data_IF_405744700937
#
_entry.id   IF_405744700937
#
_cell.length_a   1.000
_cell.length_b   1.000
_cell.length_c   1.000
_cell.angle_alpha   90.00
_cell.angle_beta   90.00
_cell.angle_gamma   90.00
#
_symmetry.space_group_name_H-M   'P 1'
#
loop_
_entity.id
_entity.type
_entity.pdbx_description
1 polymer ?
#
# COMPACT_ATOMS: atom_id res chain seq x y z
N UNK A 1 -20.01 -18.49 18.25
CA UNK A 1 -19.15 -18.79 18.63
C UNK A 1 -17.78 -18.20 18.57
N UNK A 2 -16.78 -17.82 19.39
CA UNK A 2 -15.91 -17.12 20.19
C UNK A 2 -15.36 -18.17 18.97
N UNK A 3 -14.22 -17.76 17.86
CA UNK A 3 -13.29 -18.78 17.26
C UNK A 3 -11.64 -18.57 18.26
N UNK A 4 -11.54 -19.25 18.77
CA UNK A 4 -10.26 -19.08 19.72
C UNK A 4 -8.76 -18.84 18.27
N UNK A 5 -8.35 -17.85 18.59
CA UNK A 5 -7.17 -17.20 18.40
C UNK A 5 -6.23 -18.51 17.64
N UNK A 6 -5.92 -18.72 16.55
CA UNK A 6 -4.96 -19.88 16.05
C UNK A 6 -3.62 -18.99 16.07
N UNK A 7 -2.88 -18.82 17.46
CA UNK A 7 -1.62 -18.25 18.03
C UNK A 7 -0.72 -19.89 17.51
N UNK A 8 0.28 -19.29 16.78
CA UNK A 8 1.38 -20.35 16.45
C UNK A 8 2.56 -19.50 16.73
N UNK A 9 3.49 -20.11 16.88
CA UNK A 9 4.64 -19.81 17.65
C UNK A 9 5.45 -19.57 16.15
N UNK A 10 6.51 -18.97 15.51
CA UNK A 10 7.73 -18.88 14.40
C UNK A 10 7.99 -20.40 14.58
N UNK A 11 8.54 -20.71 15.41
CA UNK A 11 9.23 -22.11 15.51
C UNK A 11 8.21 -23.57 15.11
N UNK A 12 6.62 -22.91 15.45
CA UNK A 12 5.85 -23.75 14.95
C UNK A 12 5.81 -24.67 13.17
N UNK A 13 5.45 -22.79 12.86
CA UNK A 13 5.27 -22.94 11.56
C UNK A 13 6.86 -23.07 10.65
N UNK A 14 8.09 -23.05 11.70
CA UNK A 14 9.42 -23.68 10.78
C UNK A 14 9.39 -24.91 10.39
N UNK A 15 8.91 -25.25 11.57
CA UNK A 15 8.65 -27.01 11.87
C UNK A 15 7.90 -27.61 10.96
N UNK A 16 6.76 -27.14 10.60
CA UNK A 16 5.82 -27.43 9.68
C UNK A 16 6.36 -27.29 7.98
N UNK A 17 7.07 -26.20 8.14
CA UNK A 17 7.64 -26.05 6.22
C UNK A 17 8.83 -26.98 6.32
N UNK A 18 9.61 -26.88 7.14
CA UNK A 18 11.07 -28.36 6.89
C UNK A 18 10.35 -29.68 6.75
N UNK A 19 9.04 -29.88 7.67
CA UNK A 19 8.08 -31.42 7.01
C UNK A 19 7.51 -31.38 5.63
N UNK A 20 7.37 -30.32 5.21
CA UNK A 20 6.72 -30.08 3.94
C UNK A 20 7.52 -30.39 2.86
N UNK A 21 8.70 -29.35 2.87
CA UNK A 21 9.95 -29.14 2.37
C UNK A 21 10.31 -30.40 2.10
N UNK A 22 10.23 -31.79 3.44
CA UNK A 22 10.87 -32.77 3.32
C UNK A 22 9.82 -33.64 1.91
N UNK A 23 8.99 -32.88 1.79
CA UNK A 23 8.16 -34.22 0.90
C UNK A 23 8.07 -33.56 0.05
N UNK A 24 8.00 -32.18 -0.47
CA UNK A 24 7.67 -31.82 -1.80
C UNK A 24 8.47 -30.70 -2.11
N UNK A 25 10.04 -31.16 -1.86
CA UNK A 25 11.78 -30.14 -2.09
C UNK A 25 10.95 -28.44 -1.72
N UNK A 26 12.32 -28.13 -1.16
CA UNK A 26 12.63 -26.94 -1.15
C UNK A 26 12.17 -26.08 -2.02
N UNK A 27 11.71 -24.75 -0.89
CA UNK A 27 10.73 -23.80 -1.06
C UNK A 27 11.96 -21.93 -1.29
N UNK A 28 11.97 -22.05 -2.57
CA UNK A 28 13.04 -21.12 -3.11
C UNK A 28 12.81 -19.58 -2.88
N UNK A 29 11.61 -19.26 -2.58
CA UNK A 29 10.93 -18.07 -2.61
C UNK A 29 10.33 -17.71 -1.69
N UNK A 30 10.80 -17.98 0.21
CA UNK A 30 10.13 -17.46 1.20
C UNK A 30 10.84 -16.01 1.23
N UNK A 31 9.82 -15.13 1.96
CA UNK A 31 10.50 -13.99 1.99
C UNK A 31 11.17 -14.41 3.74
N UNK A 32 12.09 -13.80 3.63
CA UNK A 32 12.87 -13.29 5.29
C UNK A 32 12.02 -12.71 6.13
N UNK A 33 11.66 -12.64 7.40
CA UNK A 33 11.31 -12.42 8.45
C UNK A 33 12.19 -10.75 8.39
N UNK A 34 11.66 -9.88 8.58
CA UNK A 34 11.40 -8.04 8.40
C UNK A 34 12.73 -7.61 9.17
N UNK A 35 13.06 -8.68 10.02
CA UNK A 35 13.86 -8.43 10.84
C UNK A 35 15.43 -8.65 10.14
N UNK A 36 15.46 -9.40 9.53
CA UNK A 36 16.85 -10.23 9.08
C UNK A 36 17.78 -9.52 8.16
N UNK A 37 17.44 -8.70 7.35
CA UNK A 37 17.83 -7.92 6.43
C UNK A 37 19.08 -7.10 7.00
N UNK A 38 20.11 -7.49 7.59
CA UNK A 38 21.27 -6.80 7.97
C UNK A 38 22.49 -7.06 7.49
N UNK A 39 22.24 -7.86 6.32
CA UNK A 39 23.66 -8.44 5.21
C UNK A 39 23.25 -6.56 4.18
N UNK A 40 24.29 -5.92 4.00
CA UNK A 40 24.22 -4.61 3.16
C UNK A 40 24.02 -5.40 2.02
N UNK A 41 23.01 -5.46 1.28
CA UNK A 41 22.76 -5.61 -0.06
C UNK A 41 23.56 -4.54 -0.64
N UNK A 42 24.89 -4.78 -1.08
CA UNK A 42 25.81 -3.78 -2.14
C UNK A 42 24.71 -2.86 -2.94
N UNK A 43 24.72 -1.57 -2.49
CA UNK A 43 24.19 -0.80 -2.92
C UNK A 43 24.30 -0.86 -4.16
N UNK A 44 23.79 -1.49 -5.26
CA UNK A 44 24.42 -1.83 -6.75
C UNK A 44 24.16 -0.62 -7.19
N UNK A 45 24.98 -0.19 -7.88
CA UNK A 45 26.09 0.80 -8.30
C UNK A 45 24.72 1.69 -9.85
N UNK A 46 24.13 0.92 -9.96
CA UNK A 46 22.36 0.96 -10.74
C UNK A 46 21.61 1.74 -9.93
N UNK A 47 21.31 1.74 -9.12
CA UNK A 47 20.53 2.50 -8.00
C UNK A 47 20.85 3.40 -7.96
N UNK A 48 21.87 4.25 -8.38
CA UNK A 48 22.21 5.67 -8.13
C UNK A 48 22.58 5.94 -10.12
N UNK A 49 22.65 5.30 -10.38
CA UNK A 49 22.24 5.41 -12.02
C UNK A 49 20.31 5.65 -12.50
N UNK A 50 19.45 5.10 -11.69
CA UNK A 50 17.96 5.24 -12.39
C UNK A 50 17.93 6.40 -11.72
N UNK A 51 17.18 7.29 -12.23
CA UNK A 51 16.13 8.52 -12.01
C UNK A 51 14.79 7.77 -11.89
N UNK A 52 14.24 7.43 -10.76
CA UNK A 52 12.61 7.41 -10.32
C UNK A 52 12.01 8.48 -10.88
N UNK A 53 11.19 8.27 -11.35
CA UNK A 53 9.72 9.38 -11.86
C UNK A 53 8.52 8.59 -11.01
N UNK A 54 8.90 7.68 -10.40
CA UNK A 54 7.54 7.13 -9.52
C UNK A 54 8.48 6.55 -7.91
N UNK A 55 7.56 6.77 -6.94
CA UNK A 55 7.74 6.18 -5.91
C UNK A 55 6.57 5.30 -5.63
N UNK A 56 6.48 4.17 -5.12
CA UNK A 56 5.25 3.55 -4.08
C UNK A 56 5.48 3.62 -3.04
N UNK A 57 5.08 3.74 -1.75
CA UNK A 57 5.41 3.64 -0.26
C UNK A 57 4.12 2.54 0.39
N UNK A 58 4.58 1.86 0.90
CA UNK A 58 3.65 0.49 1.66
C UNK A 58 3.86 0.97 2.78
N UNK A 59 2.34 0.57 3.73
CA UNK A 59 2.22 0.94 5.10
C UNK A 59 3.31 -0.18 6.02
N UNK A 60 3.73 -1.51 5.22
CA UNK A 60 4.24 -2.55 6.16
C UNK A 60 5.33 -2.95 5.19
N UNK A 61 6.69 -3.38 6.11
CA UNK A 61 7.38 -3.47 5.52
C UNK A 61 7.38 -5.14 4.80
N UNK A 62 6.75 -5.77 4.94
CA UNK A 62 6.54 -7.12 4.35
C UNK A 62 6.09 -6.47 2.72
N UNK A 63 4.64 -5.63 2.75
CA UNK A 63 4.60 -5.45 1.24
C UNK A 63 5.35 -4.92 0.31
N UNK A 64 6.11 -3.69 1.32
CA UNK A 64 7.72 -3.68 0.37
C UNK A 64 8.52 -4.52 0.07
N UNK A 65 8.98 -5.43 0.51
CA UNK A 65 9.85 -6.77 0.51
C UNK A 65 9.35 -7.59 -0.23
N UNK A 66 7.39 -7.46 -0.49
CA UNK A 66 6.86 -8.34 -1.36
C UNK A 66 6.95 -7.94 -3.00
N UNK A 67 6.84 -6.50 -2.94
CA UNK A 67 7.16 -6.03 -4.02
C UNK A 67 8.73 -6.03 -4.90
N UNK A 68 9.47 -5.73 -3.99
CA UNK A 68 10.67 -6.08 -4.32
C UNK A 68 11.16 -7.36 -5.13
N UNK A 69 10.71 -8.22 -4.10
CA UNK A 69 10.94 -9.68 -4.70
C UNK A 69 10.03 -10.11 -5.75
N UNK A 70 9.40 -9.35 -5.94
CA UNK A 70 8.28 -9.49 -7.94
C UNK A 70 9.51 -9.05 -8.29
N UNK A 71 10.50 -7.98 -8.04
CA UNK A 71 10.73 -7.13 -9.04
C UNK A 71 10.24 -6.12 -9.87
N UNK A 72 8.76 -5.57 -8.93
CA UNK A 72 8.01 -4.58 -9.21
C UNK A 72 8.80 -3.24 -9.41
N UNK A 73 9.66 -2.98 -8.72
CA UNK A 73 10.42 -2.07 -8.76
C UNK A 73 11.35 -1.48 -10.42
N UNK A 74 11.79 -2.45 -10.81
CA UNK A 74 12.43 -2.63 -11.46
C UNK A 74 11.44 -2.45 -13.53
N UNK A 75 10.37 -3.14 -12.86
CA UNK A 75 9.33 -3.32 -14.26
C UNK A 75 8.62 -2.17 -14.47
N UNK A 76 8.51 -1.11 -13.26
CA UNK A 76 7.77 -0.31 -13.64
C UNK A 76 8.47 1.03 -13.19
N UNK A 77 9.98 1.16 -13.62
CA UNK A 77 10.84 2.15 -13.06
C UNK A 77 10.18 2.66 -11.98
N UNK A 78 10.01 2.51 -10.53
CA UNK A 78 10.14 3.19 -9.56
C UNK A 78 10.51 3.00 -8.15
N UNK A 79 10.82 3.39 -7.40
CA UNK A 79 11.04 3.03 -6.03
C UNK A 79 9.92 2.29 -4.96
N UNK A 80 10.21 1.70 -4.36
CA UNK A 80 9.72 0.80 -3.55
C UNK A 80 10.02 1.43 -2.12
N UNK A 81 9.13 1.85 -1.30
CA UNK A 81 9.65 2.31 0.54
C UNK A 81 8.94 1.52 1.25
N UNK A 82 8.70 1.36 2.64
CA UNK A 82 8.05 1.51 3.42
C UNK A 82 7.89 2.56 4.24
N UNK A 83 6.92 3.03 5.15
CA UNK A 83 6.74 4.35 6.00
C UNK A 83 7.70 4.26 6.92
N UNK A 84 8.20 2.76 7.66
CA UNK A 84 8.82 2.70 8.53
C UNK A 84 10.49 2.63 8.24
N UNK A 85 10.61 2.99 6.64
CA UNK A 85 11.89 3.29 6.04
C UNK A 85 12.38 2.18 5.34
N UNK A 86 12.40 1.45 5.53
CA UNK A 86 12.49 -0.08 4.19
C UNK A 86 12.44 0.13 2.97
N UNK A 87 13.43 -0.21 1.90
CA UNK A 87 14.87 -0.80 2.83
C UNK A 87 15.74 0.55 3.37
N UNK A 88 16.39 -0.12 4.51
CA UNK A 88 17.14 0.64 5.77
C UNK A 88 18.37 0.99 5.04
N UNK A 89 18.98 0.65 4.35
CA UNK A 89 20.55 0.47 3.85
C UNK A 89 20.70 1.54 2.79
N UNK A 90 19.67 1.77 1.75
CA UNK A 90 19.43 2.83 1.01
C UNK A 90 18.28 3.81 1.69
N UNK A 91 17.89 3.85 2.25
CA UNK A 91 16.52 4.66 2.15
C UNK A 91 16.53 5.72 2.32
N UNK A 92 17.48 6.68 2.98
CA UNK A 92 18.26 8.02 2.99
C UNK A 92 18.73 8.73 1.15
N UNK A 93 19.01 7.64 0.86
CA UNK A 93 19.86 8.05 -0.17
C UNK A 93 19.00 7.75 -1.36
N UNK A 94 17.58 6.82 -1.65
CA UNK A 94 17.02 7.16 -2.53
C UNK A 94 15.74 7.98 -1.89
N UNK A 95 15.75 8.68 -0.59
CA UNK A 95 14.73 9.66 -0.48
C UNK A 95 14.75 11.27 -0.84
N UNK A 96 16.46 11.33 -0.66
CA UNK A 96 17.48 12.68 -0.85
C UNK A 96 16.71 12.77 -2.59
N UNK A 97 17.09 11.34 -2.96
CA UNK A 97 16.91 11.79 -5.04
C UNK A 97 15.53 11.83 -5.39
N UNK A 98 14.11 11.52 -4.59
CA UNK A 98 13.23 11.38 -4.89
C UNK A 98 12.45 13.18 -4.64
N UNK A 99 13.38 13.35 -2.78
CA UNK A 99 12.78 15.03 -2.85
C UNK A 99 13.04 15.90 -3.82
N UNK A 100 14.22 15.42 -4.54
CA UNK A 100 14.57 16.34 -5.75
C UNK A 100 14.21 16.35 -6.84
N UNK A 101 12.91 15.61 -7.33
CA UNK A 101 12.34 15.45 -8.45
C UNK A 101 11.04 16.42 -8.24
N UNK A 102 10.46 17.23 -8.76
CA UNK A 102 9.36 17.78 -8.83
C UNK A 102 8.15 17.34 -9.51
N UNK A 103 8.79 16.73 -10.42
CA UNK A 103 7.46 15.73 -10.63
C UNK A 103 7.35 14.30 -10.57
N UNK A 104 7.53 13.62 -9.54
CA UNK A 104 7.50 12.97 -8.57
C UNK A 104 5.82 12.22 -8.85
N UNK A 105 5.76 11.44 -9.30
CA UNK A 105 4.84 10.75 -8.86
C UNK A 105 4.63 10.17 -7.63
N UNK A 106 3.60 9.71 -6.27
CA UNK A 106 3.36 9.48 -4.88
C UNK A 106 2.85 8.63 -5.30
N UNK A 107 2.88 7.11 -5.14
CA UNK A 107 1.47 6.07 -5.00
C UNK A 107 1.60 5.65 -2.76
N UNK A 108 0.28 5.79 -2.64
CA UNK A 108 0.31 5.36 -1.49
C UNK A 108 -0.34 3.83 -1.73
N UNK A 109 0.06 3.03 -1.02
CA UNK A 109 0.12 1.30 -0.88
C UNK A 109 -0.24 0.72 0.48
N UNK A 110 -1.83 1.07 1.35
CA UNK A 110 -1.76 0.20 2.15
C UNK A 110 -3.43 -0.54 2.70
N UNK A 111 -3.42 -0.89 3.62
CA UNK A 111 -3.84 -2.00 4.23
C UNK A 111 -5.50 -1.39 4.77
N UNK A 112 -6.67 -1.60 4.94
CA UNK A 112 -7.55 -0.87 5.61
C UNK A 112 -7.42 -1.11 7.05
N UNK A 113 -6.58 -0.30 7.56
CA UNK A 113 -6.03 -0.65 9.13
C UNK A 113 -6.18 1.00 9.43
N UNK A 114 -6.02 1.44 10.73
CA UNK A 114 -6.05 2.60 11.09
C UNK A 114 -4.84 3.53 10.53
N UNK A 115 -3.41 2.62 10.89
CA UNK A 115 -2.42 3.11 10.24
C UNK A 115 -2.64 3.39 8.91
N UNK A 116 -3.09 2.48 7.67
CA UNK A 116 -3.07 2.81 6.70
C UNK A 116 -4.15 3.77 6.22
N UNK A 117 -4.89 4.05 6.67
CA UNK A 117 -5.83 5.20 6.45
C UNK A 117 -5.27 6.77 6.98
N UNK A 118 -4.13 6.62 7.44
CA UNK A 118 -3.34 7.35 8.19
C UNK A 118 -2.07 7.93 7.07
N UNK A 119 -1.54 7.06 6.30
CA UNK A 119 -0.34 7.01 5.38
C UNK A 119 -0.47 8.04 4.81
N UNK A 120 -1.55 8.41 4.12
CA UNK A 120 -0.99 9.69 3.13
C UNK A 120 -1.16 11.17 3.73
N UNK A 121 -1.93 11.09 4.70
CA UNK A 121 -1.40 12.63 5.79
C UNK A 121 -0.20 12.43 6.24
N UNK A 122 0.50 11.70 7.17
CA UNK A 122 2.12 11.45 6.94
C UNK A 122 2.69 11.67 6.07
N UNK A 123 2.73 10.88 4.73
CA UNK A 123 3.39 11.52 3.72
C UNK A 123 3.24 13.04 3.72
N UNK A 124 2.41 13.75 3.40
CA UNK A 124 1.78 14.94 3.20
C UNK A 124 2.56 15.44 4.09
N UNK A 125 2.04 15.84 5.28
CA UNK A 125 2.78 16.41 6.20
C UNK A 125 4.28 16.36 7.05
N UNK A 126 4.78 14.80 7.27
CA UNK A 126 6.21 14.72 7.65
C UNK A 126 7.17 15.17 7.02
N UNK A 127 8.40 15.87 7.63
CA UNK A 127 9.14 17.25 7.07
C UNK A 127 10.16 15.85 6.33
N UNK A 128 9.89 14.57 7.17
CA UNK A 128 11.17 13.45 6.49
C UNK A 128 10.62 12.52 5.32
N UNK A 129 9.30 12.71 4.60
CA UNK A 129 8.49 12.68 3.67
C UNK A 129 8.37 13.35 2.42
N UNK A 130 7.11 14.07 2.17
CA UNK A 130 6.99 14.91 1.03
C UNK A 130 6.34 16.30 1.88
N UNK A 131 6.52 16.34 3.37
CA UNK A 131 6.20 17.33 3.90
C UNK A 131 6.20 18.96 3.41
N UNK A 132 5.96 19.53 3.05
CA UNK A 132 6.11 20.96 2.21
C UNK A 132 6.18 21.16 0.76
N UNK A 133 6.02 19.80 0.25
CA UNK A 133 5.99 19.87 -1.23
C UNK A 133 4.80 19.87 -1.63
N UNK A 134 4.29 19.95 -2.88
CA UNK A 134 2.85 20.04 -3.70
C UNK A 134 2.81 18.91 -4.57
N UNK A 135 3.63 18.02 -3.92
CA UNK A 135 3.68 15.98 -5.03
C UNK A 135 2.08 15.95 -5.08
N UNK A 136 1.72 15.23 -5.85
CA UNK A 136 0.19 14.46 -5.84
C UNK A 136 0.36 13.32 -5.41
N UNK A 137 0.14 13.04 -4.66
CA UNK A 137 -0.68 11.78 -3.77
C UNK A 137 -1.28 10.98 -4.30
N UNK A 138 -1.60 9.38 -4.88
CA UNK A 138 -2.35 8.90 -4.65
C UNK A 138 -2.32 7.70 -4.71
N UNK A 139 -3.52 7.37 -4.31
CA UNK A 139 -4.20 6.50 -3.00
C UNK A 139 -4.70 5.24 -3.24
N UNK A 140 -3.66 4.35 -3.59
CA UNK A 140 -4.06 2.76 -3.87
C UNK A 140 -4.21 1.25 -2.89
N UNK A 141 -4.22 2.46 -1.86
CA UNK A 141 -4.74 1.69 -0.68
C UNK A 141 -6.07 1.23 -0.25
N UNK A 142 -6.42 -0.06 0.39
CA UNK A 142 -7.93 -0.60 0.70
C UNK A 142 -8.09 0.29 1.44
N UNK A 143 -9.24 0.82 1.39
CA UNK A 143 -10.27 1.88 2.22
C UNK A 143 -11.29 1.02 3.07
N UNK A 144 -11.76 1.29 4.12
CA UNK A 144 -12.95 0.28 4.97
C UNK A 144 -14.00 0.43 3.84
N UNK A 145 -14.47 1.74 2.99
CA UNK A 145 -15.73 1.32 1.81
C UNK A 145 -15.62 0.42 1.52
N UNK A 146 -13.99 -0.31 0.52
CA UNK A 146 -14.15 -1.07 -0.06
C UNK A 146 -14.87 -2.51 0.18
N UNK A 147 -14.45 -2.65 1.84
CA UNK A 147 -14.48 -3.81 2.41
C UNK A 147 -16.52 -3.85 2.44
N UNK A 148 -16.98 -2.71 2.85
CA UNK A 148 -18.33 -3.07 3.01
C UNK A 148 -19.08 -3.38 2.14
N UNK A 149 -19.22 -3.24 0.91
CA UNK A 149 -20.26 -4.07 -0.27
C UNK A 149 -19.35 -5.26 -0.25
N UNK A 150 -18.23 -5.62 -0.12
CA UNK A 150 -17.26 -7.19 -0.44
C UNK A 150 -17.76 -8.04 0.68
N UNK A 151 -18.62 -9.65 -0.10
CA UNK A 151 -18.87 -10.97 0.46
C UNK A 151 -17.63 -11.73 0.76
N UNK A 152 -16.33 -11.38 0.21
CA UNK A 152 -15.67 -12.55 0.55
C UNK A 152 -13.66 -11.86 1.22
N UNK A 153 -14.09 -10.71 1.41
CA UNK A 153 -13.04 -9.73 2.38
C UNK A 153 -12.89 -10.87 3.93
N UNK A 154 -11.66 -11.23 3.99
CA UNK A 154 -11.16 -11.79 5.65
C UNK A 154 -10.99 -10.79 6.57
N UNK A 155 -12.38 -10.10 7.39
CA UNK A 155 -11.98 -9.22 7.50
C UNK A 155 -11.49 -9.61 9.39
N UNK A 156 -10.58 -9.00 9.68
CA UNK A 156 -9.89 -9.03 11.28
C UNK A 156 -10.09 -8.43 12.06
N UNK A 157 -10.36 -8.51 13.17
CA UNK A 157 -10.33 -7.56 14.76
C UNK A 157 -9.69 -7.85 15.57
N UNK A 158 -9.38 -6.41 16.10
CA UNK A 158 -7.81 -6.17 17.67
C UNK A 158 -8.16 -5.33 17.83
N UNK A 159 -8.02 -5.71 19.82
CA UNK A 159 -8.15 -4.68 20.23
C UNK A 159 -6.86 -3.24 20.26
N UNK A 160 -5.91 -4.01 19.56
CA UNK A 160 -5.06 -2.37 19.30
C UNK A 160 -5.45 -1.75 18.11
N UNK A 161 -6.30 -2.42 17.13
CA UNK A 161 -6.63 -1.36 16.03
C UNK A 161 -7.62 -0.65 16.59
N UNK A 162 -8.39 -1.05 17.63
CA UNK A 162 -9.19 -0.36 18.35
C UNK A 162 -8.88 0.69 18.99
N UNK A 163 -7.80 0.56 19.48
CA UNK A 163 -7.12 1.65 20.04
C UNK A 163 -6.23 2.56 19.01
N UNK A 164 -5.57 2.20 18.16
CA UNK A 164 -5.38 2.92 16.55
C UNK A 164 -6.38 4.02 16.41
N UNK A 165 -7.38 2.93 15.70
CA UNK A 165 -8.45 4.03 15.48
C UNK A 165 -9.03 5.10 16.16
N UNK A 166 -8.99 4.73 17.64
CA UNK A 166 -10.01 6.24 18.77
C UNK A 166 -8.35 7.42 18.14
N UNK A 167 -7.32 6.89 17.86
CA UNK A 167 -6.06 8.26 17.59
C UNK A 167 -5.83 8.47 16.68
N UNK A 168 -6.50 8.58 15.32
CA UNK A 168 -6.92 8.78 13.96
C UNK A 168 -6.84 10.44 14.11
N UNK A 169 -6.02 11.24 13.64
CA UNK A 169 -5.99 12.37 13.30
C UNK A 169 -7.35 13.17 13.26
N UNK A 170 -7.42 14.20 13.51
CA UNK A 170 -9.05 14.90 13.12
C UNK A 170 -8.82 15.47 11.73
N UNK A 171 -7.83 15.39 11.01
CA UNK A 171 -7.32 15.63 9.46
C UNK A 171 -8.04 14.51 8.54
N UNK A 172 -7.95 13.36 8.93
CA UNK A 172 -8.37 12.03 8.77
C UNK A 172 -9.76 11.85 8.62
N UNK A 173 -10.07 11.93 10.14
CA UNK A 173 -11.01 11.89 10.22
C UNK A 173 -12.09 12.39 9.48
N UNK A 174 -11.56 13.24 8.91
CA UNK A 174 -13.09 14.13 7.95
C UNK A 174 -12.75 13.48 6.50
N UNK A 175 -11.90 12.94 6.00
CA UNK A 175 -11.75 12.21 4.57
C UNK A 175 -12.65 10.79 5.05
N UNK A 176 -12.89 10.34 5.84
CA UNK A 176 -13.59 9.29 6.16
C UNK A 176 -14.88 9.38 6.12
N UNK A 177 -15.85 8.35 6.31
CA UNK A 177 -17.39 8.32 6.30
C UNK A 177 -18.13 7.81 8.27
N UNK A 178 -18.37 8.19 8.53
CA UNK A 178 -18.70 7.99 9.99
C UNK A 178 -19.15 6.70 9.72
N UNK A 179 -19.36 5.90 8.83
CA UNK A 179 -19.40 3.97 9.20
C UNK A 179 -17.96 3.52 8.88
N UNK A 180 -17.77 4.11 8.30
CA UNK A 180 -15.72 3.75 8.77
C UNK A 180 -14.99 4.07 9.29
N UNK A 181 -15.67 5.39 10.36
CA UNK A 181 -14.61 5.62 11.08
C UNK A 181 -15.29 4.66 12.56
N UNK A 182 -16.58 4.94 12.64
CA UNK A 182 -16.93 3.47 13.67
C UNK A 182 -16.57 2.01 13.87
N UNK A 183 -16.31 1.47 12.19
CA UNK A 183 -15.57 0.18 11.78
C UNK A 183 -14.12 0.31 12.83
N UNK A 184 -13.73 1.42 11.69
CA UNK A 184 -12.30 1.48 12.64
C UNK A 184 -11.70 1.25 14.26
N UNK A 185 -12.60 2.30 14.91
CA UNK A 185 -12.70 2.78 16.32
C UNK A 185 -13.14 1.28 16.98
N UNK A 186 -13.74 0.64 15.94
CA UNK A 186 -14.36 -1.17 16.79
C UNK A 186 -13.59 -1.86 16.58
N UNK A 187 -12.17 -1.72 16.11
CA UNK A 187 -11.40 -2.74 15.95
C UNK A 187 -10.80 -3.49 15.08
N UNK A 188 -12.06 -3.31 13.72
CA UNK A 188 -12.08 -3.88 12.56
C UNK A 188 -10.56 -3.75 11.47
N UNK A 189 -10.81 -4.74 10.79
CA UNK A 189 -9.26 -4.17 9.91
C UNK A 189 -9.33 -5.26 8.57
N UNK A 190 -8.31 -4.75 7.55
CA UNK A 190 -8.76 -5.93 6.80
C UNK A 190 -6.84 -5.84 5.95
N UNK A 191 -6.22 -6.14 5.89
CA UNK A 191 -4.41 -6.78 5.60
C UNK A 191 -4.25 -6.68 4.13
N UNK A 192 -3.59 -5.83 3.79
CA UNK A 192 -3.28 -6.42 1.56
C UNK A 192 -2.82 -7.74 1.95
N UNK A 193 -2.33 -8.51 2.65
CA UNK A 193 -1.81 -9.50 3.28
C UNK A 193 -3.11 -11.12 3.20
N UNK A 194 -3.75 -10.25 3.12
CA UNK A 194 -4.87 -11.12 3.08
C UNK A 194 -5.34 -11.54 1.31
N UNK A 195 -4.74 -10.95 0.62
CA UNK A 195 -5.19 -10.89 -0.65
C UNK A 195 -4.30 -11.94 -1.30
N UNK A 196 -4.57 -12.40 -2.44
CA UNK A 196 -3.25 -13.41 -3.62
C UNK A 196 -2.53 -12.65 -4.03
N UNK A 197 -1.17 -12.99 -3.83
CA UNK A 197 0.27 -12.28 -4.41
C UNK A 197 -0.27 -11.61 -6.17
N UNK A 198 -1.04 -12.69 -6.85
CA UNK A 198 -1.60 -11.49 -8.27
C UNK A 198 -2.29 -10.48 -8.07
N UNK A 199 -3.21 -10.47 -6.95
CA UNK A 199 -4.10 -9.63 -7.38
C UNK A 199 -3.71 -8.44 -6.72
N UNK A 200 -2.88 -8.16 -5.63
CA UNK A 200 -1.74 -7.34 -5.30
C UNK A 200 -0.92 -7.04 -6.20
N UNK A 201 -0.07 -7.71 -7.07
CA UNK A 201 0.53 -6.91 -8.28
C UNK A 201 -0.44 -6.65 -9.00
N UNK A 202 -1.23 -6.91 -9.60
CA UNK A 202 -2.47 -6.59 -10.13
C UNK A 202 -3.34 -5.20 -9.85
N UNK A 203 -3.29 -4.82 -8.75
CA UNK A 203 -4.08 -3.36 -8.72
C UNK A 203 -2.93 -2.43 -8.47
N UNK A 204 -1.37 -2.49 -8.19
CA UNK A 204 -0.72 -1.93 -7.92
C UNK A 204 -0.43 -1.20 -9.54
N UNK A 205 -0.01 -2.12 -10.26
CA UNK A 205 -0.10 -1.99 -12.06
C UNK A 205 -1.30 -1.41 -12.68
N UNK A 206 -2.46 -1.90 -12.21
CA UNK A 206 -3.31 -0.80 -12.70
C UNK A 206 -3.62 0.09 -12.21
N UNK A 207 -3.53 0.75 -10.90
CA UNK A 207 -3.63 1.91 -10.34
C UNK A 207 -2.39 2.99 -11.31
N UNK A 208 -1.08 2.74 -11.10
CA UNK A 208 -0.24 2.94 -11.90
C UNK A 208 -0.19 3.56 -13.35
N UNK A 209 -1.25 2.19 -14.59
CA UNK A 209 -1.29 2.56 -15.83
C UNK A 209 -2.83 3.90 -15.70
N UNK A 210 -3.97 3.29 -14.50
CA UNK A 210 -5.21 4.52 -14.46
C UNK A 210 -4.36 5.61 -14.53
N UNK A 211 -3.61 5.83 -13.80
CA UNK A 211 -3.36 7.37 -13.35
C UNK A 211 -2.12 8.66 -14.23
N UNK A 212 -1.28 6.86 -15.47
CA UNK A 212 -0.62 7.65 -16.67
C UNK A 212 -2.06 7.93 -17.58
N UNK A 213 -3.08 7.13 -17.68
CA UNK A 213 -3.94 7.58 -19.06
C UNK A 213 -4.70 9.23 -18.69
N UNK A 214 -4.60 9.45 -17.42
CA UNK A 214 -5.48 10.38 -16.99
C UNK A 214 -4.73 11.59 -16.68
N UNK A 215 -3.17 12.02 -16.85
CA UNK A 215 -2.20 12.86 -16.55
C UNK A 215 -1.79 12.78 -18.41
N UNK A 216 -2.40 11.72 -18.91
CA UNK A 216 -1.80 11.87 -20.35
C UNK A 216 -2.87 12.62 -21.13
N UNK A 217 -4.19 13.34 -20.68
CA UNK A 217 -5.69 13.34 -21.00
C UNK A 217 -6.51 12.22 -22.19
N UNK A 218 -6.10 11.47 -21.75
CA UNK A 218 -7.40 10.43 -21.79
C UNK A 218 -8.01 10.44 -20.83
N UNK A 219 -9.35 11.30 -20.81
CA UNK A 219 -10.35 10.75 -20.12
C UNK A 219 -11.48 9.54 -20.39
N UNK A 220 -10.94 8.56 -19.80
CA UNK A 220 -12.10 7.65 -20.20
C UNK A 220 -13.68 8.04 -20.00
N UNK A 221 -14.25 9.03 -20.60
CA UNK A 221 -15.21 9.21 -21.13
C UNK A 221 -15.78 9.01 -22.35
N UNK A 222 -16.89 8.09 -22.48
CA UNK A 222 -17.16 7.61 -23.95
C UNK A 222 -16.74 6.20 -24.88
N UNK A 223 -17.04 4.99 -24.27
CA UNK A 223 -17.53 4.46 -25.33
C UNK A 223 -19.04 3.59 -24.21
N UNK A 224 -20.17 4.44 -24.65
CA UNK A 224 -21.26 3.96 -24.63
C UNK A 224 -21.98 2.79 -25.25
N UNK A 225 -21.90 1.52 -24.92
CA UNK A 225 -22.49 0.60 -25.17
C UNK A 225 -22.97 -0.44 -23.85
N UNK A 226 -24.13 -0.65 -24.17
CA UNK A 226 -25.17 -0.92 -22.38
C UNK A 226 -24.19 -2.47 -22.33
N UNK A 227 -23.78 -2.86 -21.20
CA UNK A 227 -24.23 -3.92 -20.18
C UNK A 227 -23.52 -3.98 -19.09
N UNK A 228 -24.22 -4.02 -17.85
CA UNK A 228 -23.50 -4.72 -16.86
C UNK A 228 -23.24 -3.10 -15.79
N UNK A 229 -23.63 -2.73 -14.55
CA UNK A 229 -23.02 -1.46 -13.80
C UNK A 229 -21.93 -1.85 -13.47
N UNK A 230 -21.61 -0.82 -12.41
CA UNK A 230 -20.11 -0.38 -11.88
C UNK A 230 -19.09 0.06 -12.84
N UNK A 231 -19.04 2.16 -13.10
CA UNK A 231 -18.19 2.47 -12.88
C UNK A 231 -17.75 3.12 -12.12
N UNK A 232 -16.20 3.26 -11.69
CA UNK A 232 -15.74 3.65 -10.69
C UNK A 232 -15.35 5.15 -10.96
N UNK A 233 -15.82 5.70 -9.62
CA UNK A 233 -15.55 7.30 -9.91
C UNK A 233 -13.83 7.72 -9.51
N UNK A 234 -13.63 8.50 -10.49
CA UNK A 234 -12.62 9.31 -10.07
C UNK A 234 -12.60 10.78 -9.62
N UNK A 235 -12.39 10.41 -8.47
CA UNK A 235 -12.40 11.52 -7.47
C UNK A 235 -10.94 12.34 -7.55
N UNK A 236 -10.31 13.21 -8.42
CA UNK A 236 -9.07 14.04 -8.24
C UNK A 236 -10.10 15.11 -7.01
N UNK A 237 -10.26 15.22 -6.12
CA UNK A 237 -10.34 16.10 -5.23
C UNK A 237 -9.19 16.99 -5.31
N UNK A 238 -9.55 18.35 -5.42
CA UNK A 238 -8.89 19.43 -5.40
C UNK A 238 -9.22 20.22 -3.96
N UNK A 239 -8.93 20.16 -2.89
CA UNK A 239 -8.63 20.29 -1.87
C UNK A 239 -8.75 22.02 -2.08
N UNK A 240 -9.25 22.57 -1.27
CA UNK A 240 -9.77 24.34 -1.54
C UNK A 240 -8.12 24.68 -0.71
N UNK A 241 -7.30 24.12 -0.36
CA UNK A 241 -5.47 24.39 -0.15
C UNK A 241 -4.50 24.50 -1.58
N UNK A 242 -5.59 23.72 -2.68
CA UNK A 242 -4.53 23.83 -3.77
C UNK A 242 -3.67 22.94 -3.72
N UNK A 243 -4.22 21.82 -3.23
CA UNK A 243 -3.55 20.46 -2.98
C UNK A 243 -4.38 19.49 -4.03
N UNK A 244 -3.83 18.36 -4.63
CA UNK A 244 -4.33 17.88 -5.42
C UNK A 244 -4.27 16.33 -5.32
N UNK A 245 -5.39 15.65 -4.43
CA UNK A 245 -5.41 14.02 -4.30
C UNK A 245 -6.07 13.74 -5.07
N UNK A 246 -5.35 12.55 -5.62
CA UNK A 246 -6.05 11.89 -6.54
C UNK A 246 -6.72 10.48 -5.85
N UNK A 247 -7.91 10.57 -5.59
CA UNK A 247 -8.12 8.90 -5.05
C UNK A 247 -8.62 8.02 -5.61
N UNK A 248 -8.05 6.52 -6.20
CA UNK A 248 -7.80 5.73 -7.25
C UNK A 248 -7.80 4.33 -6.40
N UNK A 249 -8.99 3.95 -5.92
CA UNK A 249 -9.41 2.95 -5.04
C UNK A 249 -10.83 2.06 -5.25
N UNK A 250 -11.55 2.57 -6.33
CA UNK A 250 -13.28 2.05 -5.78
C UNK A 250 -13.45 0.68 -6.73
N UNK A 251 -12.35 0.25 -7.46
CA UNK A 251 -13.10 -1.52 -7.75
C UNK A 251 -11.56 -1.74 -8.35
N UNK A 252 -10.22 -1.54 -7.62
CA UNK A 252 -8.92 -2.78 -8.00
C UNK A 252 -9.05 -3.86 -6.76
N UNK A 253 -9.91 -3.71 -5.46
CA UNK A 253 -9.81 -5.19 -4.67
C UNK A 253 -10.79 -5.55 -4.77
N UNK A 254 -12.09 -5.04 -5.26
CA UNK A 254 -13.49 -5.67 -5.68
C UNK A 254 -13.56 -6.38 -6.99
#
# INVERSE_FOLDING_TARGET
KITQPLQFKQSEITHWLSRWEEINGEVTNVLAPSREMSEPMQINSEVTAYSFDRVIVCDTTEIAQFLIANNFHFEHNCAVLSIDGYPENIFSTVMQMLKQNPDLKVYAFHSATPRGVTMINELRNNPNWFGGNNLIIYDLGLLPRHVFPSKNMWILKSDDSARQGRKIPAEVKQTLSIDELAWLEAGFYVELESFSPRKLLQVVSQGIAKTQAVANGYSSASDNSLDSGDDGIILIGIDDNNRNVGFFASDSFG
#
